data_IF_955187371704
#
_entry.id   IF_955187371704
#
_cell.length_a   1.000
_cell.length_b   1.000
_cell.length_c   1.000
_cell.angle_alpha   90.00
_cell.angle_beta   90.00
_cell.angle_gamma   90.00
#
_symmetry.space_group_name_H-M   'P 1'
#
loop_
_entity.id
_entity.type
_entity.pdbx_description
1 polymer ?
#
# COMPACT_ATOMS: atom_id res chain seq x y z
N UNK A 1 -33.11 -0.36 -11.55
CA UNK A 1 -31.24 -0.68 -11.20
C UNK A 1 -31.29 -0.93 -10.13
N UNK A 2 -31.50 -2.13 -8.89
CA UNK A 2 -31.49 -1.97 -7.50
C UNK A 2 -30.03 -1.31 -6.90
N UNK A 3 -30.35 -0.56 -6.24
CA UNK A 3 -28.62 0.24 -5.85
C UNK A 3 -28.00 -0.75 -5.28
N UNK A 4 -26.75 -1.18 -5.72
CA UNK A 4 -26.12 -2.08 -4.13
C UNK A 4 -26.53 -1.07 -2.98
N UNK A 5 -26.93 -2.21 -1.97
CA UNK A 5 -26.89 -1.36 -0.55
C UNK A 5 -25.78 -1.68 -0.08
N UNK A 6 -24.33 -1.42 -0.45
CA UNK A 6 -23.41 -1.20 0.01
C UNK A 6 -22.59 -0.01 0.10
N UNK A 7 -22.36 0.44 0.47
CA UNK A 7 -21.35 1.62 0.23
C UNK A 7 -20.04 1.94 0.22
N UNK A 8 -19.78 2.71 -0.73
CA UNK A 8 -18.48 2.32 -1.50
C UNK A 8 -17.60 2.44 -1.01
N UNK A 9 -16.07 1.84 -0.59
CA UNK A 9 -14.78 1.53 -0.04
C UNK A 9 -14.30 1.81 -0.47
N UNK A 10 -14.23 2.82 -1.80
CA UNK A 10 -13.22 3.57 -2.35
C UNK A 10 -13.25 5.41 -2.18
N UNK A 11 -14.63 5.87 -1.46
CA UNK A 11 -14.95 6.67 -0.85
C UNK A 11 -14.06 6.96 0.09
N UNK A 12 -13.50 8.58 -0.42
CA UNK A 12 -11.78 9.04 0.51
C UNK A 12 -12.79 9.57 1.55
N UNK A 13 -13.28 10.00 1.64
CA UNK A 13 -14.25 10.51 2.88
C UNK A 13 -14.82 9.64 4.01
N UNK A 14 -14.94 8.35 3.55
CA UNK A 14 -15.29 7.57 4.48
C UNK A 14 -13.93 7.07 5.33
N UNK A 15 -12.88 7.24 4.83
CA UNK A 15 -11.49 7.50 5.43
C UNK A 15 -10.96 8.46 6.00
N UNK A 16 -11.32 9.68 5.73
CA UNK A 16 -11.16 10.96 6.26
C UNK A 16 -11.74 11.28 7.87
N UNK A 17 -13.01 10.89 7.51
CA UNK A 17 -13.57 10.87 8.38
C UNK A 17 -13.49 9.99 9.60
N UNK A 18 -12.91 9.04 9.38
CA UNK A 18 -12.71 7.81 10.47
C UNK A 18 -13.72 6.62 10.23
N UNK A 19 -14.31 6.60 9.48
CA UNK A 19 -15.13 5.43 9.40
C UNK A 19 -15.08 4.50 9.15
N UNK A 20 -14.13 4.04 7.98
CA UNK A 20 -13.78 3.23 7.68
C UNK A 20 -14.07 1.68 8.10
N UNK A 21 -13.36 1.78 9.56
CA UNK A 21 -13.54 0.52 10.54
C UNK A 21 -15.45 0.35 11.01
N UNK A 22 -16.06 0.96 11.18
CA UNK A 22 -17.43 0.80 11.62
C UNK A 22 -18.09 0.36 10.73
N UNK A 23 -17.93 0.99 9.25
CA UNK A 23 -18.57 0.59 8.12
C UNK A 23 -17.99 -0.99 8.09
N UNK A 24 -16.64 -1.46 8.04
CA UNK A 24 -16.59 -2.60 7.54
C UNK A 24 -17.17 -3.50 8.82
N UNK A 25 -16.88 -3.07 10.08
CA UNK A 25 -17.95 -4.45 10.70
C UNK A 25 -19.19 -4.31 10.60
N UNK A 26 -19.94 -3.06 9.98
CA UNK A 26 -21.29 -3.12 9.14
C UNK A 26 -21.30 -3.92 8.15
N UNK A 27 -20.82 -4.49 7.33
CA UNK A 27 -20.54 -5.22 6.35
C UNK A 27 -20.53 -6.51 6.42
N UNK A 28 -19.36 -6.55 7.47
CA UNK A 28 -19.48 -8.25 8.10
C UNK A 28 -21.12 -8.56 9.12
N UNK A 29 -21.67 -7.73 9.46
CA UNK A 29 -22.39 -8.15 9.77
C UNK A 29 -23.80 -8.32 8.73
N UNK A 30 -23.76 -7.60 8.30
CA UNK A 30 -25.31 -7.37 7.15
C UNK A 30 -24.93 -8.85 5.81
N UNK A 31 -23.54 -9.16 5.85
CA UNK A 31 -23.13 -9.57 4.16
C UNK A 31 -23.78 -11.15 4.37
N UNK A 32 -24.46 -11.87 3.45
CA UNK A 32 -24.24 -12.86 3.18
C UNK A 32 -23.12 -13.76 3.37
N UNK A 33 -22.51 -13.37 2.50
CA UNK A 33 -21.25 -13.86 1.61
C UNK A 33 -19.77 -13.15 2.43
N UNK A 34 -18.76 -13.98 2.76
CA UNK A 34 -17.89 -13.48 3.52
C UNK A 34 -16.99 -12.60 2.12
N UNK A 35 -17.38 -12.06 0.90
CA UNK A 35 -17.20 -11.82 -0.29
C UNK A 35 -18.01 -11.23 -1.02
N UNK A 36 -17.92 -9.63 -1.26
CA UNK A 36 -19.07 -8.90 -1.44
C UNK A 36 -18.68 -8.10 -2.99
N UNK A 37 -19.57 -8.34 -3.84
CA UNK A 37 -19.72 -7.13 -5.01
C UNK A 37 -20.00 -5.98 -5.08
N UNK A 38 -19.27 -4.54 -5.08
CA UNK A 38 -19.61 -3.65 -5.15
C UNK A 38 -18.96 -2.90 -6.27
N UNK A 39 -20.11 -2.14 -6.46
CA UNK A 39 -19.91 -1.47 -7.67
C UNK A 39 -19.57 0.20 -7.86
N UNK A 40 -18.26 0.80 -8.14
CA UNK A 40 -18.35 2.11 -7.42
C UNK A 40 -18.73 2.98 -8.51
N UNK A 41 -19.80 3.94 -7.45
CA UNK A 41 -20.69 4.90 -8.26
C UNK A 41 -19.96 5.65 -9.11
N UNK A 42 -19.28 5.91 -8.61
CA UNK A 42 -18.15 7.41 -9.52
C UNK A 42 -17.34 6.67 -11.27
N UNK A 43 -17.56 5.78 -11.11
CA UNK A 43 -16.23 4.92 -12.14
C UNK A 43 -17.57 3.87 -12.56
N UNK A 44 -18.68 3.37 -12.20
CA UNK A 44 -19.37 2.21 -12.50
C UNK A 44 -18.56 0.72 -12.60
N UNK A 45 -17.31 0.72 -12.53
CA UNK A 45 -16.28 -0.26 -12.16
C UNK A 45 -16.04 -1.35 -10.94
N UNK A 46 -16.69 -2.10 -10.93
CA UNK A 46 -17.30 -3.41 -10.18
C UNK A 46 -15.64 -3.97 -9.68
N UNK A 47 -16.05 -3.96 -8.42
CA UNK A 47 -14.84 -4.82 -7.46
C UNK A 47 -15.20 -5.73 -6.61
N UNK A 48 -14.65 -6.56 -5.86
CA UNK A 48 -14.51 -7.13 -4.66
C UNK A 48 -14.10 -6.82 -3.23
N UNK A 49 -15.19 -6.69 -2.34
CA UNK A 49 -14.75 -6.72 -1.51
C UNK A 49 -14.71 -7.77 -0.46
N UNK A 50 -13.70 -8.14 0.26
CA UNK A 50 -12.92 -9.17 0.73
C UNK A 50 -12.51 -9.26 2.09
N UNK A 51 -13.87 -9.43 3.09
CA UNK A 51 -13.68 -9.21 4.49
C UNK A 51 -13.62 -10.14 5.61
N UNK A 52 -12.87 -11.03 5.07
CA UNK A 52 -12.36 -11.88 5.89
C UNK A 52 -10.62 -11.85 5.97
N UNK A 53 -9.78 -12.01 7.06
CA UNK A 53 -7.88 -12.21 6.90
C UNK A 53 -7.84 -13.40 6.47
N UNK A 54 -8.51 -14.66 6.40
CA UNK A 54 -8.36 -16.16 5.75
C UNK A 54 -8.69 -15.78 4.20
N UNK A 55 -9.62 -15.30 2.96
CA UNK A 55 -9.44 -14.95 2.57
C UNK A 55 -8.40 -14.49 1.74
N UNK A 56 -8.67 -12.63 2.47
CA UNK A 56 -7.32 -12.06 2.32
C UNK A 56 -6.15 -12.87 2.00
N UNK A 57 -5.82 -13.72 3.06
CA UNK A 57 -4.59 -14.68 2.83
C UNK A 57 -4.27 -15.85 1.83
N UNK A 58 -5.53 -16.10 1.49
CA UNK A 58 -5.76 -17.08 0.35
C UNK A 58 -5.88 -16.86 -0.66
N UNK A 59 -6.33 -15.18 -1.36
CA UNK A 59 -5.84 -14.64 -2.26
C UNK A 59 -4.40 -14.63 -2.72
N UNK A 60 -3.96 -13.79 -1.35
CA UNK A 60 -2.45 -13.56 -1.76
C UNK A 60 -1.09 -14.17 -1.99
N UNK A 61 -1.88 -15.80 -1.60
CA UNK A 61 -1.06 -16.98 -1.53
C UNK A 61 -0.97 -17.74 -2.70
N UNK A 62 -2.19 -17.03 -3.77
CA UNK A 62 -2.52 -18.25 -5.02
C UNK A 62 -2.60 -16.93 -6.45
N UNK A 63 -1.39 -16.64 -6.42
CA UNK A 63 -0.94 -15.66 -7.53
C UNK A 63 -1.44 -15.76 -9.00
N UNK A 64 -1.30 -17.28 -8.95
CA UNK A 64 -1.55 -17.56 -10.71
C UNK A 64 -2.97 -17.84 -10.97
N UNK A 65 -4.13 -17.45 -9.84
CA UNK A 65 -5.49 -17.16 -9.83
C UNK A 65 -5.62 -15.86 -9.85
N UNK A 66 -4.96 -14.94 -9.29
CA UNK A 66 -5.19 -13.83 -8.31
C UNK A 66 -4.23 -12.60 -8.95
N UNK A 67 -4.01 -12.63 -10.07
CA UNK A 67 -2.84 -11.72 -10.78
C UNK A 67 -3.07 -10.05 -10.01
N UNK A 68 -1.73 -9.94 -10.03
CA UNK A 68 -1.28 -8.74 -9.58
C UNK A 68 -1.30 -7.70 -11.07
N UNK A 69 -0.70 -8.18 -11.98
CA UNK A 69 -0.29 -7.48 -13.41
C UNK A 69 -0.97 -6.97 -14.34
N UNK A 70 -2.96 -7.32 -13.87
CA UNK A 70 -4.25 -7.23 -14.72
C UNK A 70 -4.42 -5.87 -14.18
N UNK A 71 -4.38 -5.52 -12.93
CA UNK A 71 -5.13 -4.57 -12.38
C UNK A 71 -4.25 -4.30 -11.47
N UNK A 72 -4.07 -2.84 -11.35
CA UNK A 72 -3.30 -1.90 -10.15
C UNK A 72 -4.08 -2.00 -8.91
N UNK A 73 -3.50 -1.13 -7.37
CA UNK A 73 -3.85 -1.50 -6.36
C UNK A 73 -4.80 -0.73 -6.10
N UNK A 74 -5.39 0.08 -7.03
CA UNK A 74 -7.06 0.84 -6.77
C UNK A 74 -7.56 0.37 -7.97
N UNK A 75 -9.17 -0.43 -8.13
CA UNK A 75 -10.07 -0.12 -9.42
C UNK A 75 -10.35 0.85 -9.75
N UNK A 76 -9.32 1.28 -11.07
CA UNK A 76 -9.75 2.99 -11.71
C UNK A 76 -8.84 2.42 -13.07
N UNK A 77 -10.02 3.04 -14.22
CA UNK A 77 -9.71 2.37 -15.51
C UNK A 77 -7.99 3.43 -16.17
N UNK A 78 -7.14 2.67 -16.04
CA UNK A 78 -5.66 3.44 -16.36
C UNK A 78 -5.71 3.12 -18.01
N UNK A 79 -5.25 4.52 -18.27
CA UNK A 79 -4.38 3.81 -20.16
C UNK A 79 -3.72 2.72 -20.12
N UNK A 80 -3.08 2.13 -21.46
CA UNK A 80 -2.28 1.23 -21.54
C UNK A 80 -0.74 1.80 -21.06
N UNK A 81 -0.59 3.16 -21.44
CA UNK A 81 0.65 3.57 -20.82
C UNK A 81 0.86 3.38 -19.65
N UNK A 82 0.24 3.86 -18.74
CA UNK A 82 -0.18 3.74 -17.10
C UNK A 82 -0.13 2.60 -16.78
N UNK A 83 -0.58 1.91 -16.92
CA UNK A 83 -0.59 0.32 -16.81
C UNK A 83 0.88 -0.22 -17.18
N UNK A 84 1.13 0.03 -18.58
CA UNK A 84 2.93 -0.49 -18.78
C UNK A 84 3.60 -0.22 -17.67
N UNK A 85 3.96 0.93 -17.80
CA UNK A 85 4.59 1.86 -16.62
C UNK A 85 4.74 1.03 -15.05
N UNK A 86 3.80 1.00 -14.39
CA UNK A 86 3.10 0.41 -13.34
C UNK A 86 3.50 -1.22 -13.54
N UNK A 87 2.85 -1.66 -14.23
CA UNK A 87 3.78 -3.27 -14.45
C UNK A 87 4.82 -3.62 -14.45
N UNK A 88 5.94 -2.31 -14.70
CA UNK A 88 7.21 -2.44 -14.11
C UNK A 88 7.74 -2.45 -12.70
N UNK A 89 6.80 -1.88 -11.86
CA UNK A 89 6.96 -2.17 -10.38
C UNK A 89 6.93 -3.53 -9.61
N UNK A 90 7.43 -3.85 -8.60
CA UNK A 90 8.39 -5.00 -8.35
C UNK A 90 6.57 -5.27 -7.70
N UNK A 91 5.99 -4.94 -7.15
CA UNK A 91 4.49 -4.64 -6.25
C UNK A 91 3.55 -5.28 -7.10
N UNK A 92 3.63 -4.78 -8.39
CA UNK A 92 2.61 -5.24 -9.06
C UNK A 92 3.33 -6.13 -10.64
N UNK A 93 4.13 -7.33 -10.04
CA UNK A 93 4.49 -8.17 -10.79
C UNK A 93 4.40 -9.40 -10.13
N UNK A 94 4.03 -10.64 -11.39
CA UNK A 94 3.32 -11.88 -11.31
C UNK A 94 4.91 -12.99 -11.17
N UNK A 95 4.64 -14.23 -10.43
CA UNK A 95 5.41 -14.90 -10.86
C UNK A 95 5.95 -15.29 -12.08
N UNK A 96 6.90 -15.57 -12.74
CA UNK A 96 8.17 -15.98 -12.56
C UNK A 96 8.93 -14.54 -11.88
N UNK A 97 8.55 -13.69 -12.59
CA UNK A 97 9.03 -12.22 -12.74
C UNK A 97 9.37 -11.77 -11.49
N UNK A 98 8.11 -11.44 -10.62
CA UNK A 98 8.36 -10.61 -9.26
C UNK A 98 9.48 -11.57 -8.57
N UNK A 99 9.49 -13.03 -8.61
CA UNK A 99 10.68 -13.90 -7.99
C UNK A 99 11.95 -13.65 -8.53
N UNK A 100 12.44 -13.05 -9.62
CA UNK A 100 13.43 -12.63 -10.16
C UNK A 100 14.04 -11.11 -9.77
N UNK A 101 13.33 -10.45 -9.41
CA UNK A 101 13.48 -9.21 -8.88
C UNK A 101 13.97 -8.73 -7.90
N UNK A 102 12.63 -9.52 -7.21
CA UNK A 102 13.14 -9.57 -5.91
C UNK A 102 14.02 -10.21 -5.05
N UNK A 103 14.71 -11.10 -5.84
CA UNK A 103 15.83 -11.93 -5.13
C UNK A 103 17.23 -10.76 -5.53
N UNK A 104 17.05 -9.62 -6.34
CA UNK A 104 18.41 -8.95 -6.39
C UNK A 104 18.27 -7.63 -5.02
N UNK A 105 16.93 -7.34 -5.03
CA UNK A 105 16.77 -6.51 -3.77
C UNK A 105 16.67 -7.35 -2.24
N UNK A 106 17.37 -8.71 -2.20
CA UNK A 106 16.69 -9.64 -1.37
C UNK A 106 17.76 -9.10 -0.07
N UNK A 107 19.63 -9.10 -0.63
CA UNK A 107 20.18 -9.18 -0.25
C UNK A 107 20.43 -7.61 0.51
N UNK A 108 19.58 -6.33 -0.09
CA UNK A 108 20.04 -5.20 0.98
C UNK A 108 19.19 -5.73 2.17
N UNK A 109 17.85 -6.31 2.27
CA UNK A 109 17.33 -6.54 3.44
C UNK A 109 17.53 -7.70 4.57
N UNK A 110 18.52 -8.35 4.11
CA UNK A 110 18.90 -9.19 5.41
C UNK A 110 18.38 -9.26 6.40
N UNK A 111 18.86 -9.26 7.29
CA UNK A 111 19.17 -8.95 9.57
C UNK A 111 20.61 -8.35 9.14
N UNK A 112 21.45 -8.84 8.89
CA UNK A 112 22.77 -8.79 8.84
C UNK A 112 23.02 -7.31 8.58
N UNK A 113 22.49 -6.90 6.86
CA UNK A 113 22.45 -6.08 6.03
C UNK A 113 21.95 -4.72 7.08
N UNK A 114 20.56 -5.09 7.18
CA UNK A 114 19.75 -3.93 8.18
C UNK A 114 20.43 -3.70 9.72
N UNK A 115 21.28 -4.62 10.17
CA UNK A 115 22.17 -3.84 11.24
C UNK A 115 23.24 -3.03 11.17
N UNK A 116 23.68 -3.78 9.40
CA UNK A 116 25.06 -2.76 9.09
C UNK A 116 24.46 -1.08 9.21
N UNK A 117 23.20 -0.66 8.70
CA UNK A 117 22.68 0.78 8.65
C UNK A 117 22.46 1.46 10.14
N UNK A 118 22.41 0.86 10.99
CA UNK A 118 22.38 1.04 12.32
C UNK A 118 22.66 2.21 12.83
N UNK A 119 24.02 2.54 12.50
CA UNK A 119 25.03 4.08 13.16
C UNK A 119 24.65 4.99 12.40
N UNK A 120 24.57 4.51 10.65
CA UNK A 120 24.42 5.61 9.85
C UNK A 120 23.17 6.29 10.00
N UNK A 121 21.74 5.36 10.05
CA UNK A 121 20.92 6.13 10.49
C UNK A 121 20.24 6.77 11.81
N UNK A 122 21.08 6.53 12.43
CA UNK A 122 21.44 7.07 14.03
C UNK A 122 22.09 8.43 13.99
N UNK A 123 23.01 8.48 13.03
CA UNK A 123 23.90 9.52 12.31
C UNK A 123 22.70 10.79 11.53
N UNK A 124 22.59 10.15 10.85
CA UNK A 124 21.20 10.61 10.11
C UNK A 124 19.91 11.56 10.93
N UNK A 125 19.38 10.33 11.81
CA UNK A 125 18.34 11.21 13.01
C UNK A 125 19.16 12.26 13.68
N UNK A 126 20.40 11.90 14.26
CA UNK A 126 21.38 12.87 14.82
C UNK A 126 21.61 14.44 14.00
N UNK A 127 21.89 14.32 12.83
CA UNK A 127 22.13 15.28 12.38
C UNK A 127 20.35 16.46 11.67
N UNK A 128 19.64 15.50 11.41
CA UNK A 128 17.92 16.04 11.48
C UNK A 128 17.35 16.76 12.76
N UNK A 129 17.77 16.53 13.52
CA UNK A 129 17.47 16.54 15.24
C UNK A 129 18.25 18.14 15.53
N UNK A 130 19.62 18.25 15.21
CA UNK A 130 20.35 19.13 15.48
C UNK A 130 20.32 20.34 14.58
N UNK A 131 19.90 20.68 13.57
CA UNK A 131 19.63 21.01 12.87
C UNK A 131 18.25 22.10 12.92
N UNK A 132 17.16 21.20 13.52
CA UNK A 132 15.99 22.08 14.14
C UNK A 132 16.03 22.21 15.88
N UNK A 133 17.18 21.80 16.38
CA UNK A 133 16.84 21.96 18.31
C UNK A 133 16.96 23.10 18.35
N UNK A 134 17.83 24.05 17.61
CA UNK A 134 18.14 25.68 17.79
C UNK A 134 17.32 26.06 17.64
N UNK A 135 16.21 26.01 16.79
CA UNK A 135 15.31 27.21 16.14
C UNK A 135 13.67 26.33 17.20
N UNK A 136 13.92 25.91 18.67
CA UNK A 136 12.96 25.86 19.33
C UNK A 136 11.55 25.21 18.67
N UNK A 137 11.04 25.76 17.34
CA UNK A 137 9.95 25.26 16.64
C UNK A 137 10.34 24.81 15.46
N UNK A 138 9.98 23.25 15.03
CA UNK A 138 9.92 23.52 13.67
C UNK A 138 8.38 22.69 12.55
N UNK A 139 8.48 22.94 11.38
CA UNK A 139 7.53 21.99 10.80
C UNK A 139 7.82 20.61 11.01
N UNK A 140 7.56 20.13 11.40
CA UNK A 140 7.61 18.13 11.84
C UNK A 140 7.58 17.54 10.74
N UNK A 141 6.70 17.64 9.77
CA UNK A 141 6.73 16.43 8.32
C UNK A 141 7.76 17.21 7.63
N UNK A 142 8.35 18.32 7.05
CA UNK A 142 9.07 18.74 6.09
C UNK A 142 10.42 18.86 6.79
N UNK A 143 10.61 19.41 8.00
CA UNK A 143 12.31 19.54 8.53
C UNK A 143 12.49 18.19 9.29
N UNK A 144 12.03 17.65 9.52
CA UNK A 144 12.25 16.07 10.57
C UNK A 144 12.17 14.34 9.87
N UNK A 145 10.12 14.47 9.77
CA UNK A 145 9.51 12.84 9.14
C UNK A 145 9.72 12.96 8.32
N UNK A 146 10.21 13.55 7.21
CA UNK A 146 10.32 13.32 5.74
C UNK A 146 11.75 12.93 5.35
N UNK A 147 12.33 13.59 5.86
CA UNK A 147 14.48 14.18 5.63
C UNK A 147 15.03 12.43 5.68
N UNK A 148 14.88 11.84 7.09
CA UNK A 148 14.79 10.36 7.48
C UNK A 148 15.07 8.86 6.48
N UNK A 149 13.53 8.83 6.38
CA UNK A 149 13.19 7.83 5.03
C UNK A 149 14.00 8.09 3.67
N UNK A 150 13.63 9.76 3.27
CA UNK A 150 14.56 10.02 1.85
C UNK A 150 16.12 9.62 1.79
N UNK A 151 17.29 9.78 3.08
CA UNK A 151 17.97 9.95 3.09
C UNK A 151 18.18 8.06 3.13
N UNK A 152 17.74 7.60 3.59
CA UNK A 152 17.79 6.01 4.06
C UNK A 152 17.27 5.63 2.47
N UNK A 153 16.70 5.88 1.88
CA UNK A 153 16.23 5.37 0.58
C UNK A 153 17.42 5.66 -0.25
N UNK A 154 17.90 6.77 -0.56
CA UNK A 154 19.30 7.21 -1.24
C UNK A 154 20.59 6.11 -0.68
N UNK A 155 20.83 5.81 0.33
CA UNK A 155 21.86 4.48 0.83
C UNK A 155 21.51 3.23 0.27
N UNK A 156 20.40 3.03 0.01
CA UNK A 156 19.97 1.90 -0.31
C UNK A 156 19.97 1.72 -1.74
N UNK A 157 19.81 2.78 -2.72
CA UNK A 157 19.66 2.72 -4.06
C UNK A 157 21.00 3.05 -4.55
#
# INVERSE_FOLDING_TARGET
MSQCPYTNLLDPDLYGAGNHLPRLNELRAQADAPIIKIEDPLTGIPYWAVLYREHVDYIAKHPAIFSSEKRLTIPTEYDDDTIALQASMLVNMDPPKHGKFRRIARNAFTPKAVESYHDTFAGYAKQIIDAVAAKGQCEFVTEVAAELPLMAILDLC
#
